data_IF_001961356780
#
_entry.id   IF_001961356780
#
_cell.length_a   1.000
_cell.length_b   1.000
_cell.length_c   1.000
_cell.angle_alpha   90.00
_cell.angle_beta   90.00
_cell.angle_gamma   90.00
#
_symmetry.space_group_name_H-M   'P 1'
#
loop_
_entity.id
_entity.type
_entity.pdbx_description
1 polymer ?
#
# COMPACT_ATOMS: atom_id res chain seq x y z
N UNK A 1 -17.49 40.97 6.14
CA UNK A 1 -16.68 40.36 6.94
C UNK A 1 -15.72 40.33 5.60
N UNK A 2 -14.53 40.11 5.70
CA UNK A 2 -14.09 39.52 4.37
C UNK A 2 -14.08 38.53 3.61
N UNK A 3 -14.52 37.56 3.35
CA UNK A 3 -14.33 36.66 2.56
C UNK A 3 -13.31 35.35 3.60
N UNK A 4 -13.64 34.60 2.94
CA UNK A 4 -12.50 33.29 3.35
C UNK A 4 -11.88 32.78 1.85
N UNK A 5 -10.52 33.01 2.23
CA UNK A 5 -9.62 32.52 1.14
C UNK A 5 -9.43 30.98 1.28
N UNK A 6 -9.19 30.49 0.84
CA UNK A 6 -9.41 28.99 0.45
C UNK A 6 -7.83 28.30 -0.59
N UNK A 7 -7.54 27.71 -0.47
CA UNK A 7 -5.87 27.39 -1.25
C UNK A 7 -5.94 26.08 -1.76
N UNK A 8 -5.33 25.19 -2.15
CA UNK A 8 -5.06 23.84 -1.99
C UNK A 8 -3.82 23.51 -3.19
N UNK A 9 -3.28 22.93 -2.38
CA UNK A 9 -1.94 22.19 -3.18
C UNK A 9 -2.17 20.82 -3.56
N UNK A 10 -2.26 20.60 -4.66
CA UNK A 10 -3.18 19.20 -5.68
C UNK A 10 -1.69 18.14 -5.59
N UNK A 11 -0.20 18.83 -5.11
CA UNK A 11 0.73 17.96 -5.05
C UNK A 11 1.19 17.56 -4.03
N UNK A 12 0.29 18.55 -2.58
CA UNK A 12 0.24 17.55 -1.51
C UNK A 12 0.76 16.19 -1.00
N UNK A 13 -0.58 15.61 -1.28
CA UNK A 13 -0.63 14.21 -1.11
C UNK A 13 0.54 13.23 -1.92
N UNK A 14 0.37 13.25 -3.08
CA UNK A 14 1.85 12.86 -3.96
C UNK A 14 3.47 12.85 -3.06
N UNK A 15 3.61 14.36 -3.26
CA UNK A 15 4.65 14.51 -2.27
C UNK A 15 5.06 13.93 -0.90
N UNK A 16 3.47 14.06 0.01
CA UNK A 16 3.69 13.42 0.82
C UNK A 16 3.64 11.98 1.34
N UNK A 17 3.22 11.15 0.36
CA UNK A 17 3.31 9.78 -0.06
C UNK A 17 4.98 9.55 -0.03
N UNK A 18 5.59 10.18 -1.17
CA UNK A 18 6.97 9.75 -1.66
C UNK A 18 7.68 10.20 -0.61
N UNK A 19 7.32 11.31 0.33
CA UNK A 19 8.51 11.35 1.76
C UNK A 19 7.97 10.00 1.98
N UNK A 20 7.34 9.40 3.04
CA UNK A 20 6.76 8.36 3.72
C UNK A 20 7.43 7.17 3.12
N UNK A 21 7.41 7.24 1.47
CA UNK A 21 8.70 6.15 1.08
C UNK A 21 9.63 5.86 1.30
N UNK A 22 10.73 7.41 1.14
CA UNK A 22 11.65 7.05 0.90
C UNK A 22 12.28 6.99 2.91
N UNK A 23 11.24 7.35 3.65
CA UNK A 23 11.35 6.87 5.26
C UNK A 23 11.18 5.63 5.34
N UNK A 24 10.49 4.75 4.67
CA UNK A 24 10.45 3.36 4.87
C UNK A 24 11.54 2.94 4.31
N UNK A 25 12.12 3.44 3.22
CA UNK A 25 13.13 2.49 2.56
C UNK A 25 14.80 3.09 3.39
N UNK A 26 14.52 4.00 4.32
CA UNK A 26 15.53 3.90 4.95
C UNK A 26 15.52 3.80 6.32
N UNK A 27 14.12 3.03 6.61
CA UNK A 27 14.09 2.48 8.26
C UNK A 27 13.94 3.96 8.83
N UNK A 28 13.13 4.93 8.51
CA UNK A 28 13.12 6.34 9.41
C UNK A 28 11.70 6.04 9.87
N UNK A 29 11.68 6.15 11.60
CA UNK A 29 10.42 6.08 12.11
C UNK A 29 9.10 5.31 11.82
N UNK A 30 10.21 3.80 11.36
CA UNK A 30 9.20 2.72 11.24
C UNK A 30 9.00 2.63 12.52
N UNK A 31 7.50 1.70 13.05
CA UNK A 31 7.16 1.23 13.66
C UNK A 31 6.65 0.27 13.83
N UNK A 32 6.76 -0.68 12.77
CA UNK A 32 6.30 -1.72 12.85
C UNK A 32 7.37 -2.55 11.16
N UNK A 33 7.83 -4.37 12.12
CA UNK A 33 8.13 -5.23 11.03
C UNK A 33 7.38 -6.25 11.05
N UNK A 34 7.10 -6.79 9.04
CA UNK A 34 5.98 -7.44 8.93
C UNK A 34 7.27 -8.70 8.62
N UNK A 35 6.83 -10.25 8.65
CA UNK A 35 7.64 -10.49 8.46
C UNK A 35 6.80 -11.82 7.32
N UNK A 36 7.04 -11.67 6.38
CA UNK A 36 6.57 -12.67 5.12
C UNK A 36 7.47 -13.57 4.89
N UNK A 37 7.26 -14.67 4.94
CA UNK A 37 8.26 -16.17 4.31
C UNK A 37 9.79 -15.73 5.66
N UNK A 38 10.58 -15.63 4.53
CA UNK A 38 12.08 -15.47 5.41
C UNK A 38 12.57 -13.77 5.17
N UNK A 39 11.89 -12.96 4.60
CA UNK A 39 12.09 -11.29 4.37
C UNK A 39 10.96 -10.87 5.50
N UNK A 40 11.84 -9.48 5.97
CA UNK A 40 11.19 -8.72 6.44
C UNK A 40 11.34 -7.40 6.06
N UNK A 41 10.08 -6.54 6.20
CA UNK A 41 9.50 -5.56 5.98
C UNK A 41 9.51 -4.74 6.79
N UNK A 42 9.66 -3.21 7.00
CA UNK A 42 9.85 -2.17 8.11
C UNK A 42 8.51 -1.42 7.23
N UNK A 43 7.96 -0.65 8.30
CA UNK A 43 6.74 -0.11 7.34
C UNK A 43 6.78 1.22 9.08
N UNK A 44 5.15 1.58 8.32
CA UNK A 44 4.52 2.31 9.61
C UNK A 44 2.96 2.10 9.46
N UNK A 45 2.91 1.90 10.73
CA UNK A 45 1.50 1.07 11.28
C UNK A 45 0.06 2.33 10.65
N UNK A 46 0.35 3.53 10.89
CA UNK A 46 -0.70 4.30 10.29
C UNK A 46 -0.50 4.21 9.00
N UNK A 47 0.71 4.39 8.06
CA UNK A 47 0.32 4.27 6.69
C UNK A 47 -1.01 2.53 6.47
N UNK A 48 0.10 1.88 6.74
CA UNK A 48 -0.98 0.35 6.61
C UNK A 48 -2.07 0.57 6.58
N UNK A 49 -2.84 1.08 8.41
CA UNK A 49 -4.21 0.70 8.61
C UNK A 49 -4.63 1.71 7.68
N UNK A 50 -3.92 3.20 7.50
CA UNK A 50 -5.07 4.16 6.22
C UNK A 50 -5.46 2.82 5.11
N UNK A 51 -4.24 2.19 4.46
CA UNK A 51 -4.39 1.83 3.32
C UNK A 51 -4.96 0.11 3.16
N UNK A 52 -5.51 -0.12 4.58
CA UNK A 52 -6.00 -1.81 4.33
C UNK A 52 -6.59 -1.76 5.84
N UNK A 53 -7.87 -2.43 5.33
CA UNK A 53 -8.99 -2.63 6.37
C UNK A 53 -8.14 -3.53 7.57
N UNK A 54 -7.82 -4.67 6.95
CA UNK A 54 -7.12 -5.94 7.72
C UNK A 54 -6.16 -5.51 8.61
N UNK A 55 -5.10 -4.56 8.30
CA UNK A 55 -4.00 -3.39 9.11
C UNK A 55 -4.65 -2.75 9.66
N UNK A 56 -5.94 -2.00 9.32
CA UNK A 56 -6.55 -1.07 10.66
C UNK A 56 -6.80 -1.92 12.24
N UNK A 57 -7.50 -3.15 11.56
CA UNK A 57 -8.39 -4.16 12.70
C UNK A 57 -7.14 -4.92 13.52
N UNK A 58 -5.75 -5.32 12.87
CA UNK A 58 -5.06 -5.70 14.03
C UNK A 58 -4.55 -4.90 14.45
N UNK A 59 -4.03 -3.36 13.80
CA UNK A 59 -2.83 -2.51 15.00
C UNK A 59 -3.70 -2.21 16.10
N UNK A 60 -5.22 -1.80 15.61
CA UNK A 60 -6.16 -1.35 16.88
C UNK A 60 -6.30 -2.17 18.01
N UNK A 61 -6.50 -3.68 18.10
CA UNK A 61 -6.74 -4.36 18.54
C UNK A 61 -5.82 -3.82 20.04
N UNK A 62 -6.67 -3.80 21.47
CA UNK A 62 -5.50 -3.84 22.39
C UNK A 62 -4.60 -4.71 22.86
N UNK A 63 -4.59 -6.09 22.47
CA UNK A 63 -3.64 -6.87 22.76
C UNK A 63 -2.61 -6.51 22.11
N UNK A 64 -2.32 -6.27 20.69
CA UNK A 64 -1.98 -5.79 19.55
C UNK A 64 -1.37 -4.17 19.84
N UNK A 65 -1.41 -3.62 20.70
CA UNK A 65 -1.16 -2.08 20.54
C UNK A 65 0.27 -2.00 20.69
N UNK A 66 0.88 -2.60 21.50
CA UNK A 66 2.29 -2.48 21.85
C UNK A 66 3.50 -3.48 20.90
N UNK A 67 3.15 -4.50 19.93
CA UNK A 67 3.81 -5.21 19.48
C UNK A 67 4.25 -4.27 18.25
N UNK A 68 5.42 -4.52 18.06
CA UNK A 68 5.89 -4.37 16.79
C UNK A 68 6.60 -5.25 15.87
N UNK A 69 6.27 -6.31 15.71
CA UNK A 69 6.75 -7.44 15.40
C UNK A 69 5.51 -8.28 14.82
N UNK A 70 5.16 -8.77 13.54
CA UNK A 70 3.89 -9.80 13.21
C UNK A 70 4.36 -10.32 12.00
N UNK A 71 3.84 -11.57 11.86
CA UNK A 71 4.40 -12.56 10.82
C UNK A 71 2.85 -12.65 9.74
N UNK A 72 3.18 -12.79 8.72
CA UNK A 72 2.04 -12.98 8.02
C UNK A 72 2.06 -14.04 6.94
N UNK A 73 1.32 -14.99 7.26
CA UNK A 73 1.67 -16.59 6.56
C UNK A 73 0.99 -16.89 5.37
N UNK A 74 -0.46 -15.71 4.71
CA UNK A 74 -1.14 -15.69 3.98
C UNK A 74 -0.79 -15.33 1.95
N UNK A 75 0.85 -14.83 2.68
CA UNK A 75 0.88 -14.54 1.21
C UNK A 75 2.63 -14.54 0.99
N UNK A 76 3.06 -14.57 -0.47
CA UNK A 76 4.17 -14.90 -0.52
C UNK A 76 5.01 -13.50 -0.93
N UNK A 77 6.64 -13.09 -0.20
CA UNK A 77 7.49 -12.28 0.00
C UNK A 77 7.09 -11.10 -0.89
N UNK A 78 7.42 -12.08 -2.32
CA UNK A 78 7.36 -11.10 -3.51
C UNK A 78 6.34 -10.34 -4.14
N UNK A 79 5.21 -10.87 -3.67
CA UNK A 79 3.78 -10.93 -4.03
C UNK A 79 3.58 -9.48 -2.53
N UNK A 80 3.76 -9.57 -1.44
CA UNK A 80 3.51 -8.74 -0.66
C UNK A 80 4.62 -7.42 -0.26
N UNK A 81 5.58 -7.49 -1.11
CA UNK A 81 6.93 -6.60 -1.68
C UNK A 81 5.99 -5.40 -2.99
N UNK A 82 5.39 -6.13 -3.78
CA UNK A 82 4.38 -5.51 -4.49
C UNK A 82 3.14 -4.70 -3.87
N UNK A 83 2.64 -5.10 -3.07
CA UNK A 83 1.32 -4.54 -2.05
C UNK A 83 1.81 -3.88 -1.36
N UNK A 84 3.43 -3.42 -0.83
CA UNK A 84 3.98 -2.50 0.10
C UNK A 84 4.13 -1.34 -1.12
N UNK A 85 4.66 -2.00 -2.09
CA UNK A 85 4.83 -0.39 -2.96
C UNK A 85 3.80 0.13 -3.27
N UNK A 86 2.73 -0.76 -3.82
CA UNK A 86 1.46 0.05 -4.20
C UNK A 86 1.25 1.33 -3.33
N UNK A 87 1.24 0.78 -1.78
CA UNK A 87 0.50 1.02 -0.78
C UNK A 87 1.42 2.65 -0.62
N UNK A 88 2.79 3.02 -0.46
CA UNK A 88 3.69 3.87 -0.55
C UNK A 88 3.56 4.72 -1.86
N UNK A 89 3.45 4.61 -3.15
CA UNK A 89 3.18 5.10 -4.15
C UNK A 89 1.93 5.05 -5.32
N UNK A 90 1.39 4.41 -4.73
CA UNK A 90 -0.42 4.53 -5.29
C UNK A 90 0.13 3.62 -6.96
N UNK A 91 0.95 3.21 -7.27
CA UNK A 91 1.38 2.28 -8.27
C UNK A 91 1.96 1.34 -7.94
N UNK A 92 1.29 0.39 -8.73
CA UNK A 92 1.70 -0.94 -8.89
C UNK A 92 1.94 -1.60 -10.08
N UNK A 93 3.35 -1.93 -10.00
CA UNK A 93 4.05 -2.52 -11.21
C UNK A 93 4.40 -4.32 -10.66
N UNK A 94 3.31 -4.96 -11.99
CA UNK A 94 3.91 -6.50 -11.82
C UNK A 94 3.43 -6.73 -13.15
N UNK A 95 3.88 -7.91 -13.11
CA UNK A 95 4.45 -9.06 -14.28
C UNK A 95 2.80 -9.61 -14.64
N UNK A 96 2.11 -9.38 -15.51
CA UNK A 96 1.06 -10.09 -15.70
C UNK A 96 0.88 -11.68 -14.59
N UNK A 97 1.73 -12.41 -14.90
CA UNK A 97 1.74 -13.88 -14.11
C UNK A 97 1.11 -13.89 -13.04
N UNK A 98 1.73 -12.65 -12.36
CA UNK A 98 1.54 -12.41 -10.90
C UNK A 98 0.32 -11.74 -10.48
N UNK A 99 -0.15 -11.39 -10.83
CA UNK A 99 -1.37 -10.17 -10.98
C UNK A 99 -2.47 -10.73 -9.93
N UNK A 100 -2.73 -12.12 -10.36
CA UNK A 100 -3.64 -13.20 -9.51
C UNK A 100 -3.17 -13.02 -8.05
N UNK A 101 -2.31 -12.85 -7.94
CA UNK A 101 -1.89 -13.11 -6.36
C UNK A 101 -1.54 -12.08 -5.55
N UNK A 102 -1.20 -10.83 -6.44
CA UNK A 102 -1.60 -9.54 -6.02
C UNK A 102 -3.03 -9.41 -5.65
N UNK A 103 -4.04 -9.67 -6.70
CA UNK A 103 -5.59 -9.57 -6.24
C UNK A 103 -5.81 -10.23 -5.02
N UNK A 104 -5.47 -11.58 -4.87
CA UNK A 104 -5.86 -12.56 -3.69
C UNK A 104 -5.44 -11.74 -2.71
N UNK A 105 -4.29 -11.18 -2.27
CA UNK A 105 -3.58 -10.63 -1.50
C UNK A 105 -4.38 -9.06 -0.62
N UNK A 106 -4.55 -8.50 -1.73
CA UNK A 106 -5.19 -7.43 -1.77
C UNK A 106 -6.44 -7.21 -1.05
N UNK A 107 -6.98 -8.54 -1.71
CA UNK A 107 -8.80 -9.30 -1.09
C UNK A 107 -8.42 -9.41 0.49
N UNK A 108 -7.29 -9.83 1.04
CA UNK A 108 -7.10 -10.75 1.89
C UNK A 108 -6.73 -9.12 3.22
N UNK A 109 -6.14 -8.45 2.76
CA UNK A 109 -6.03 -6.84 3.14
C UNK A 109 -6.88 -5.92 3.27
N UNK A 110 -7.84 -6.23 2.19
CA UNK A 110 -8.92 -5.58 2.41
C UNK A 110 -8.63 -4.19 1.78
N UNK A 111 -8.13 -4.06 0.45
CA UNK A 111 -7.62 -2.90 -0.35
C UNK A 111 -8.41 -3.14 -1.60
N UNK A 112 -9.42 -2.27 -2.27
CA UNK A 112 -10.36 -2.42 -2.69
C UNK A 112 -9.28 -2.27 -3.96
N UNK A 113 -8.91 -1.51 -4.50
CA UNK A 113 -7.94 -0.99 -5.53
C UNK A 113 -7.63 -2.23 -6.05
N UNK A 114 -6.67 -2.81 -5.35
CA UNK A 114 -6.32 -3.99 -5.72
C UNK A 114 -7.12 -5.50 -5.94
N UNK A 115 -7.86 -5.54 -5.13
CA UNK A 115 -9.08 -6.32 -5.17
C UNK A 115 -9.81 -6.14 -6.91
N UNK A 116 -10.23 -5.01 -7.34
CA UNK A 116 -11.14 -4.51 -8.62
C UNK A 116 -10.13 -4.39 -9.51
N UNK A 117 -8.92 -4.73 -9.22
CA UNK A 117 -7.96 -4.63 -11.04
C UNK A 117 -8.57 -5.68 -11.84
N UNK A 118 -8.56 -5.41 -12.93
CA UNK A 118 -8.93 -5.89 -13.97
C UNK A 118 -8.09 -7.12 -14.69
N UNK A 119 -8.01 -8.21 -14.51
CA UNK A 119 -6.84 -9.09 -14.87
C UNK A 119 -6.50 -9.05 -16.35
N UNK A 120 -7.29 -8.88 -17.14
CA UNK A 120 -6.88 -8.67 -19.01
C UNK A 120 -5.95 -7.68 -18.64
N UNK A 121 -5.63 -8.00 -20.10
CA UNK A 121 -4.57 -6.88 -20.63
C UNK A 121 -5.19 -5.58 -20.66
N UNK A 122 -3.96 -4.61 -20.53
CA UNK A 122 -5.12 -3.43 -20.24
C UNK A 122 -4.63 -2.88 -21.31
N UNK A 123 -5.66 -2.28 -21.84
CA UNK A 123 -5.44 -1.71 -22.71
C UNK A 123 -5.05 -0.55 -22.77
N UNK A 124 -4.42 -0.51 -22.58
CA UNK A 124 -3.99 0.03 -22.30
C UNK A 124 -3.99 0.77 -22.48
N UNK A 125 -3.97 1.18 -22.80
CA UNK A 125 -3.03 2.18 -22.89
C UNK A 125 -2.85 3.09 -22.57
N UNK A 126 -2.88 2.92 -21.91
CA UNK A 126 -3.01 3.77 -21.30
C UNK A 126 -2.28 4.15 -21.88
N UNK A 127 -2.65 5.11 -21.70
CA UNK A 127 -2.74 6.33 -22.01
C UNK A 127 -2.94 6.58 -23.03
N UNK A 128 -2.65 6.30 -23.64
CA UNK A 128 -2.90 6.56 -24.29
C UNK A 128 -3.75 6.76 -24.85
N UNK A 129 -3.71 6.47 -24.63
CA UNK A 129 -4.14 6.48 -25.71
C UNK A 129 -4.61 6.48 -26.30
N UNK A 130 -5.40 7.02 -26.58
CA UNK A 130 -5.95 6.86 -26.70
C UNK A 130 -6.46 6.20 -26.79
N UNK A 131 -6.81 5.66 -27.41
CA UNK A 131 -7.16 5.29 -27.85
C UNK A 131 -8.27 4.87 -28.04
N UNK A 132 -8.15 4.41 -28.16
CA UNK A 132 -8.08 4.00 -28.24
C UNK A 132 -8.93 3.86 -28.38
#
# INVERSE_FOLDING_TARGET
>A
MDGLLHYINPAHAISLLSALNEQRLKGQLCDVVLIVGDQKFRAHKNVLAASSEYFQSLFTKKENESQSVFQLDFCEPDTFDNVLNYIYSSSLFVEKSSLAGVQEVGYSLGISFLTNIVSRSPQVPLPSCPIK
#
